data_IF_290747828120
#
_entry.id   IF_290747828120
#
_cell.length_a   1.000
_cell.length_b   1.000
_cell.length_c   1.000
_cell.angle_alpha   90.00
_cell.angle_beta   90.00
_cell.angle_gamma   90.00
#
_symmetry.space_group_name_H-M   'P 1'
#
loop_
_entity.id
_entity.type
_entity.pdbx_description
1 polymer ?
#
# COMPACT_ATOMS: atom_id res chain seq x y z
N UNK A 1 3.98 -26.95 5.74
CA UNK A 1 3.49 -25.38 5.90
C UNK A 1 4.25 -24.47 6.25
N UNK A 2 4.87 -24.01 5.15
CA UNK A 2 5.97 -22.75 4.82
C UNK A 2 4.57 -21.70 5.73
N UNK A 3 5.32 -21.07 6.50
CA UNK A 3 4.37 -19.91 7.40
C UNK A 3 4.07 -18.59 6.50
N UNK A 4 2.99 -18.67 6.32
CA UNK A 4 2.21 -17.55 5.46
C UNK A 4 2.43 -16.49 6.67
N UNK A 5 3.49 -15.58 5.69
CA UNK A 5 4.01 -14.16 6.32
C UNK A 5 2.59 -13.23 6.15
N UNK A 6 2.32 -13.34 7.26
CA UNK A 6 0.93 -12.09 7.25
C UNK A 6 1.30 -10.83 6.93
N UNK A 7 0.63 -9.71 5.40
CA UNK A 7 1.08 -8.45 5.46
C UNK A 7 1.04 -7.64 6.45
N UNK A 8 2.15 -7.25 6.41
CA UNK A 8 2.76 -6.21 7.54
C UNK A 8 1.38 -5.02 7.74
N UNK A 9 0.92 -4.64 8.62
CA UNK A 9 -0.16 -2.96 8.47
C UNK A 9 0.60 -2.36 8.85
N UNK A 10 0.63 -1.17 7.38
CA UNK A 10 1.64 -0.54 7.57
C UNK A 10 0.75 0.90 6.92
N UNK A 11 1.12 1.98 8.20
CA UNK A 11 0.67 3.46 8.06
C UNK A 11 1.76 3.82 6.55
N UNK A 12 1.24 4.76 5.73
CA UNK A 12 1.85 5.72 4.20
C UNK A 12 3.05 6.42 5.21
N UNK A 13 2.73 6.84 5.93
CA UNK A 13 4.39 7.90 6.88
C UNK A 13 5.22 6.95 7.45
N UNK A 14 5.15 5.19 7.08
CA UNK A 14 5.79 4.43 7.37
C UNK A 14 6.59 3.89 6.45
N UNK A 15 6.64 4.13 4.92
CA UNK A 15 6.74 3.50 4.06
C UNK A 15 8.56 3.47 3.95
N UNK A 16 9.35 4.07 4.75
CA UNK A 16 10.63 4.42 4.97
C UNK A 16 11.53 3.06 5.34
N UNK A 17 10.67 2.57 6.66
CA UNK A 17 10.71 1.39 6.92
C UNK A 17 10.84 0.19 6.60
N UNK A 18 10.10 -0.19 5.51
CA UNK A 18 9.42 -1.20 4.65
C UNK A 18 11.13 -1.62 3.86
N UNK A 19 11.05 -3.37 4.14
CA UNK A 19 12.14 -3.30 3.51
C UNK A 19 11.73 -4.11 2.26
N UNK A 20 12.53 -4.46 1.36
CA UNK A 20 12.75 -5.55 -0.02
C UNK A 20 12.65 -6.64 0.47
N UNK A 21 11.12 -7.32 -0.15
CA UNK A 21 10.65 -8.73 -0.04
C UNK A 21 9.82 -8.80 1.14
N UNK A 22 9.33 -7.60 1.96
CA UNK A 22 8.66 -7.55 2.93
C UNK A 22 7.22 -7.20 1.98
N UNK A 23 6.24 -8.92 2.80
CA UNK A 23 4.94 -8.73 2.70
C UNK A 23 4.16 -7.06 3.52
N UNK A 24 3.33 -6.31 2.55
CA UNK A 24 2.51 -5.35 3.41
C UNK A 24 1.46 -4.93 2.91
N UNK A 25 0.42 -4.83 3.91
CA UNK A 25 -0.99 -4.03 3.73
C UNK A 25 -1.15 -2.63 3.96
N UNK A 26 -1.16 -1.87 2.66
CA UNK A 26 -1.47 -0.34 2.99
C UNK A 26 -2.92 0.04 2.75
N UNK A 27 -3.40 1.02 3.13
CA UNK A 27 -4.34 1.90 2.40
C UNK A 27 -4.24 3.33 2.55
N UNK A 28 -5.20 3.94 1.52
CA UNK A 28 -4.97 5.16 0.59
C UNK A 28 -5.34 5.24 -0.58
N UNK A 29 -5.30 6.92 -0.84
CA UNK A 29 -6.03 7.08 -2.16
C UNK A 29 -5.47 6.58 -3.63
N UNK A 30 -5.82 5.94 -4.43
CA UNK A 30 -5.83 5.24 -5.84
C UNK A 30 -5.53 6.72 -6.76
N UNK A 31 -4.67 7.55 -6.77
CA UNK A 31 -4.11 8.64 -7.62
C UNK A 31 -4.04 8.73 -9.14
N UNK A 32 -2.85 7.97 -9.86
CA UNK A 32 -2.59 7.58 -11.02
C UNK A 32 -2.10 6.54 -11.38
N UNK A 33 -3.02 5.86 -12.69
CA UNK A 33 -2.39 5.11 -13.45
C UNK A 33 -1.16 5.34 -14.52
N UNK A 34 -0.50 4.45 -15.01
CA UNK A 34 0.24 4.48 -16.08
C UNK A 34 -0.13 3.10 -16.77
N UNK A 35 -0.40 3.38 -18.31
CA UNK A 35 -1.14 2.04 -18.60
C UNK A 35 0.53 1.41 -19.65
N UNK A 36 1.32 2.27 -20.09
CA UNK A 36 2.87 1.85 -20.40
C UNK A 36 3.22 0.75 -19.81
N UNK A 37 3.51 1.18 -18.60
CA UNK A 37 4.84 0.65 -17.45
C UNK A 37 3.72 0.11 -16.71
N UNK A 38 2.64 -0.08 -16.60
CA UNK A 38 1.16 -0.86 -15.41
C UNK A 38 1.66 -0.55 -13.92
N UNK A 39 2.44 0.80 -13.71
CA UNK A 39 2.49 1.79 -12.56
C UNK A 39 1.33 2.25 -12.33
N UNK A 40 0.59 2.11 -11.15
CA UNK A 40 -0.05 3.39 -10.29
C UNK A 40 0.69 3.96 -9.03
N UNK A 41 -0.05 4.87 -8.34
CA UNK A 41 0.50 5.59 -7.39
C UNK A 41 -0.69 5.54 -6.28
N UNK A 42 -1.03 5.11 -5.35
CA UNK A 42 -0.98 5.65 -4.14
C UNK A 42 -0.64 6.74 -3.04
N UNK A 43 -1.65 7.23 -2.75
CA UNK A 43 -0.96 8.40 -1.87
C UNK A 43 -2.02 8.68 -0.65
N UNK A 44 -1.33 8.93 0.30
CA UNK A 44 -2.13 9.39 1.59
C UNK A 44 -1.33 10.88 2.25
N UNK A 45 -1.73 11.89 2.65
CA UNK A 45 -1.45 12.93 3.11
C UNK A 45 0.00 13.54 1.98
N UNK A 46 1.33 13.52 2.77
CA UNK A 46 2.36 13.98 1.49
C UNK A 46 3.01 12.46 0.91
N UNK A 47 3.04 11.46 1.51
CA UNK A 47 3.26 10.33 1.32
C UNK A 47 2.92 9.71 0.23
N UNK A 48 3.71 8.83 -0.89
CA UNK A 48 3.31 8.39 -2.08
C UNK A 48 4.06 7.00 -1.99
N UNK A 49 3.50 5.79 -2.94
CA UNK A 49 3.82 4.64 -3.49
C UNK A 49 3.31 4.13 -4.35
N UNK A 50 4.74 3.22 -5.19
CA UNK A 50 4.15 2.85 -6.58
C UNK A 50 3.41 1.82 -6.63
N UNK A 51 2.80 1.59 -7.30
CA UNK A 51 1.84 -0.08 -7.58
C UNK A 51 2.38 -0.72 -8.58
N UNK A 52 3.30 -1.41 -8.75
CA UNK A 52 3.03 -2.57 -10.14
C UNK A 52 1.38 -2.99 -9.89
N UNK A 53 1.02 -2.94 -11.23
CA UNK A 53 -0.25 -3.77 -11.45
C UNK A 53 -0.54 -4.43 -12.25
N UNK A 54 0.15 -5.39 -12.56
CA UNK A 54 0.95 -6.24 -13.61
C UNK A 54 -0.08 -7.54 -13.01
N UNK A 55 -0.17 -8.01 -11.77
CA UNK A 55 -1.23 -8.92 -11.50
C UNK A 55 -2.65 -8.65 -11.31
N UNK A 56 -3.06 -7.23 -11.34
CA UNK A 56 -4.36 -7.10 -11.21
C UNK A 56 -5.28 -7.32 -12.39
N UNK A 57 -6.56 -7.81 -12.37
CA UNK A 57 -7.39 -8.26 -13.25
C UNK A 57 -8.23 -6.57 -13.55
N UNK A 58 -8.21 -5.75 -12.40
CA UNK A 58 -9.23 -4.71 -12.66
C UNK A 58 -8.94 -3.19 -12.04
N UNK A 59 -8.87 -2.53 -12.12
CA UNK A 59 -8.30 -1.06 -11.64
C UNK A 59 -9.26 -0.06 -11.54
N UNK A 60 -8.86 0.12 -9.72
CA UNK A 60 -9.98 1.38 -9.11
C UNK A 60 -9.78 2.39 -9.99
N UNK A 61 -10.61 3.12 -9.77
CA UNK A 61 -11.01 4.64 -10.21
C UNK A 61 -10.03 5.79 -9.61
N UNK A 62 -9.62 6.50 -9.99
CA UNK A 62 -9.11 7.50 -9.82
C UNK A 62 -9.56 8.68 -8.49
N UNK A 63 -9.42 8.45 -7.39
CA UNK A 63 -9.91 8.75 -6.19
C UNK A 63 -10.84 8.26 -5.29
N UNK A 64 -10.61 6.85 -5.74
CA UNK A 64 -11.07 5.92 -4.92
C UNK A 64 -9.97 5.27 -3.53
N UNK A 65 -10.56 5.43 -2.53
CA UNK A 65 -9.75 4.61 -1.13
C UNK A 65 -10.06 3.16 -1.62
N UNK A 66 -8.66 3.02 -1.56
CA UNK A 66 -8.14 1.22 -1.63
C UNK A 66 -7.13 0.82 -0.81
N UNK A 67 -7.32 -0.73 -0.18
CA UNK A 67 -6.28 -1.16 0.71
C UNK A 67 -5.74 -2.39 -0.38
N UNK A 68 -4.32 -2.30 -0.62
CA UNK A 68 -3.63 -3.11 -0.89
C UNK A 68 -2.48 -4.10 -0.47
N UNK A 69 -2.63 -5.09 -0.69
CA UNK A 69 -1.56 -6.13 -0.28
C UNK A 69 -1.00 -6.26 -1.44
N UNK A 70 0.51 -6.51 -1.10
CA UNK A 70 1.36 -6.37 -2.07
C UNK A 70 2.66 -6.51 -1.07
N UNK A 71 4.20 -7.03 -1.92
CA UNK A 71 5.26 -7.36 -1.81
C UNK A 71 6.24 -5.91 -2.30
N UNK A 72 6.88 -5.84 -1.15
CA UNK A 72 7.78 -4.50 -1.47
C UNK A 72 9.11 -5.36 -2.47
N UNK A 73 8.67 -4.56 -3.60
CA UNK A 73 9.93 -5.26 -4.46
C UNK A 73 10.97 -4.44 -5.04
N UNK A 74 11.00 -2.43 -4.80
CA UNK A 74 12.02 -2.27 -4.31
C UNK A 74 12.07 -1.27 -3.08
N UNK A 75 12.97 -1.12 -2.43
CA UNK A 75 13.59 0.01 -1.80
C UNK A 75 13.10 1.31 -1.33
N UNK A 76 12.41 1.91 -0.86
CA UNK A 76 12.06 3.53 -0.93
C UNK A 76 13.18 4.52 -1.62
N UNK A 77 13.40 4.47 -2.87
CA UNK A 77 13.87 5.70 -3.04
C UNK A 77 13.62 7.04 -3.57
N UNK A 78 14.40 7.71 -3.24
CA UNK A 78 13.65 9.52 -3.05
C UNK A 78 12.15 9.66 -2.31
N UNK A 79 12.14 8.29 -1.45
CA UNK A 79 11.06 9.12 -0.52
C UNK A 79 9.59 7.87 -1.07
N UNK A 80 9.61 7.03 -2.17
CA UNK A 80 8.66 6.44 -3.05
C UNK A 80 8.83 4.88 -3.27
N UNK A 81 8.16 4.49 -2.24
CA UNK A 81 8.07 2.59 -2.40
C UNK A 81 7.40 2.00 -3.55
N UNK A 82 8.25 0.75 -4.00
CA UNK A 82 7.13 0.24 -4.91
C UNK A 82 6.86 -1.05 -4.49
N UNK A 83 5.69 -1.57 -4.75
CA UNK A 83 4.76 -2.79 -3.96
C UNK A 83 4.56 -3.06 -5.56
N UNK A 84 4.75 -5.20 -5.59
CA UNK A 84 3.91 -5.36 -6.89
C UNK A 84 2.80 -6.07 -5.67
N UNK A 85 1.48 -5.53 -6.24
CA UNK A 85 -0.03 -5.43 -5.84
C UNK A 85 -0.16 -7.22 -5.84
N UNK A 86 -1.06 -7.90 -5.08
CA UNK A 86 -1.32 -9.19 -5.12
C UNK A 86 -3.04 -9.18 -4.85
N UNK A 87 -3.26 -8.13 -4.06
CA UNK A 87 -4.65 -7.67 -3.96
C UNK A 87 -4.82 -5.95 -4.03
N UNK A 88 -5.75 -5.93 -4.65
CA UNK A 88 -6.39 -4.50 -3.86
C UNK A 88 -7.92 -4.15 -4.19
N UNK A 89 -8.44 -3.51 -2.92
CA UNK A 89 -10.03 -3.70 -2.51
C UNK A 89 -9.96 -2.17 -2.58
N UNK A 90 -11.13 -1.74 -3.05
CA UNK A 90 -11.68 -0.45 -3.17
C UNK A 90 -12.66 -0.67 -1.34
N UNK A 91 -12.47 0.82 -0.72
CA UNK A 91 -13.28 0.52 0.56
C UNK A 91 -13.40 1.92 0.70
N UNK A 92 -13.93 2.45 -0.11
CA UNK A 92 -14.68 3.99 -0.31
C UNK A 92 -15.11 4.65 0.88
N UNK A 93 -15.59 3.57 2.00
CA UNK A 93 -16.69 4.05 3.55
C UNK A 93 -15.72 4.24 4.51
N UNK A 94 -14.54 4.30 3.93
CA UNK A 94 -13.51 4.09 5.34
C UNK A 94 -12.86 5.96 5.35
N UNK A 95 -13.33 6.06 6.84
CA UNK A 95 -12.48 7.16 7.04
C UNK A 95 -10.82 7.02 7.33
N UNK A 96 -10.03 7.82 6.59
CA UNK A 96 -8.56 7.11 6.49
C UNK A 96 -8.05 7.93 8.11
N UNK A 97 -8.92 9.35 8.22
CA UNK A 97 -7.81 9.34 9.31
C UNK A 97 -7.80 8.76 10.66
N UNK A 98 -8.93 8.28 10.85
CA UNK A 98 -9.02 7.17 12.11
C UNK A 98 -9.03 5.83 11.71
N UNK A 99 -8.61 5.25 10.44
CA UNK A 99 -7.72 4.32 9.87
C UNK A 99 -5.93 4.61 10.37
N UNK A 100 -5.59 5.59 10.48
CA UNK A 100 -4.34 5.69 10.38
C UNK A 100 -3.88 5.38 11.49
N UNK A 101 -4.65 6.42 12.53
CA UNK A 101 -5.00 6.20 14.18
C UNK A 101 -4.91 5.08 15.01
N UNK A 102 -5.94 3.84 14.37
CA UNK A 102 -6.36 2.73 14.51
C UNK A 102 -4.95 1.80 14.39
N UNK A 103 -4.41 2.15 13.02
CA UNK A 103 -2.98 1.19 12.52
C UNK A 103 -1.86 1.68 13.91
N UNK A 104 -1.50 2.77 13.52
CA UNK A 104 -0.62 3.15 14.72
C UNK A 104 -0.72 2.55 16.27
N UNK A 105 -1.97 2.55 16.53
CA UNK A 105 -2.16 2.13 18.32
C UNK A 105 -1.78 0.35 18.28
N UNK A 106 -2.26 -0.01 16.77
CA UNK A 106 -2.33 -1.83 17.09
C UNK A 106 -0.35 -1.99 16.85
N UNK A 107 0.21 -0.97 16.01
CA UNK A 107 1.48 -1.36 15.64
C UNK A 107 2.15 -0.91 16.95
N UNK A 108 2.15 0.02 17.72
CA UNK A 108 2.78 0.54 19.08
C UNK A 108 2.56 -0.90 20.11
N UNK A 109 1.21 -1.75 20.02
CA UNK A 109 1.24 -2.13 21.11
C UNK A 109 1.80 -3.54 20.95
N UNK A 110 2.65 -3.65 19.34
CA UNK A 110 3.22 -5.15 19.24
C UNK A 110 4.78 -4.54 18.82
N UNK A 111 5.15 -3.83 19.81
CA UNK A 111 6.95 -3.52 19.29
C UNK A 111 7.06 -3.82 21.30
#
# INVERSE_FOLDING_TARGET
MEGVVSARLVPFRDLDKCVKGESVRLTGIWKKYDQDTQMAVMRYDTYEAEVDTALLSTLPAIGDIVQCIGEVIDEATFGMLRIQARIVRIVNTIELDLYERVVRLRNASTG
#
